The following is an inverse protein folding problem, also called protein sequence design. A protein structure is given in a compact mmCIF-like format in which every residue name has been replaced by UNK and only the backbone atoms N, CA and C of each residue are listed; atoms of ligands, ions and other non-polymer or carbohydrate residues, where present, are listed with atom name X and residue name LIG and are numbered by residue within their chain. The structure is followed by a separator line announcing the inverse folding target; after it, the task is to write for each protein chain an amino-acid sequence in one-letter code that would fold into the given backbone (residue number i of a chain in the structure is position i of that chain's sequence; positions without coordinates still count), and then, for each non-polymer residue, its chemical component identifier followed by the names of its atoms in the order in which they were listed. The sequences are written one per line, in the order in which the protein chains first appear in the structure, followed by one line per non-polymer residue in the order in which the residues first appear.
data_IF_882124326705
#
_entry.id   IF_882124326705
#
_cell.length_a   1.000
_cell.length_b   1.000
_cell.length_c   1.000
_cell.angle_alpha   90.00
_cell.angle_beta   90.00
_cell.angle_gamma   90.00
#
_symmetry.space_group_name_H-M   'P 1'
#
loop_
_entity.id
_entity.type
_entity.pdbx_description
1 polymer ?
#
# COMPACT_ATOMS: atom_id res chain seq x y z
N UNK A 1 0.99 1.58 8.72
CA UNK A 1 -0.29 1.35 8.23
C UNK A 1 -0.62 3.05 8.10
N UNK A 2 -0.89 3.10 7.19
CA UNK A 2 -1.18 4.49 6.61
C UNK A 2 -2.38 5.25 5.92
N UNK A 3 -3.51 5.57 6.39
CA UNK A 3 -5.13 5.91 6.35
C UNK A 3 -5.04 7.28 5.85
N UNK A 4 -5.38 7.65 4.52
CA UNK A 4 -5.38 8.78 4.18
C UNK A 4 -6.68 8.91 2.75
N UNK A 5 -7.37 10.00 3.15
CA UNK A 5 -8.29 10.33 2.19
C UNK A 5 -7.69 11.04 1.03
N UNK A 6 -8.00 11.10 -0.10
CA UNK A 6 -7.60 11.26 -1.22
C UNK A 6 -8.86 11.87 -1.70
N UNK A 7 -8.02 12.79 -2.95
CA UNK A 7 -9.36 13.48 -4.02
C UNK A 7 -9.83 12.45 -4.97
N UNK A 8 -10.98 12.70 -4.81
CA UNK A 8 -11.39 11.07 -5.70
C UNK A 8 -10.75 11.45 -7.18
N UNK A 9 -10.52 12.58 -7.71
CA UNK A 9 -10.35 12.87 -8.77
C UNK A 9 -9.17 12.66 -9.20
N UNK A 10 -8.01 12.14 -8.10
CA UNK A 10 -6.67 12.28 -8.05
C UNK A 10 -6.55 10.38 -7.57
N UNK A 11 -7.30 9.91 -7.43
CA UNK A 11 -7.24 8.58 -6.91
C UNK A 11 -6.28 7.85 -8.24
N UNK A 12 -6.49 8.12 -9.49
CA UNK A 12 -5.53 7.09 -10.46
C UNK A 12 -4.22 7.30 -10.50
N UNK A 13 -3.89 8.91 -9.97
CA UNK A 13 -2.77 9.28 -10.12
C UNK A 13 -1.97 8.72 -9.18
N UNK A 14 -2.67 8.68 -7.88
CA UNK A 14 -1.97 8.15 -6.52
C UNK A 14 -1.76 6.53 -6.87
N UNK A 15 -2.34 6.20 -7.69
CA UNK A 15 -2.36 4.90 -7.46
C UNK A 15 -0.93 4.72 -8.66
N UNK A 16 -1.04 4.89 -9.52
CA UNK A 16 0.03 4.92 -10.27
C UNK A 16 2.00 5.75 -9.95
N UNK A 17 1.39 6.71 -8.54
CA UNK A 17 2.56 6.82 -8.08
C UNK A 17 3.04 5.84 -7.21
N UNK A 18 2.25 4.92 -6.70
CA UNK A 18 2.30 3.97 -5.37
C UNK A 18 2.95 3.13 -6.28
N UNK A 19 2.96 2.65 -7.34
CA UNK A 19 3.08 1.93 -8.18
C UNK A 19 4.21 1.49 -8.29
N UNK A 20 4.53 2.21 -9.30
CA UNK A 20 5.65 3.08 -10.09
C UNK A 20 6.87 3.80 -9.24
N UNK A 21 6.76 4.28 -7.94
CA UNK A 21 7.70 5.04 -7.38
C UNK A 21 7.81 4.72 -5.46
N UNK A 22 6.46 4.52 -5.17
CA UNK A 22 6.57 3.88 -3.82
C UNK A 22 7.12 3.22 -3.44
N UNK A 23 6.25 1.69 -4.08
CA UNK A 23 6.71 0.13 -3.81
C UNK A 23 8.43 -0.33 -4.36
N UNK A 24 8.47 0.44 -5.64
CA UNK A 24 10.16 0.16 -5.92
C UNK A 24 11.00 0.60 -4.89
N UNK A 25 11.10 2.07 -4.27
CA UNK A 25 11.81 2.19 -2.93
C UNK A 25 11.62 1.94 -1.88
N UNK A 26 10.32 1.24 -1.42
CA UNK A 26 9.94 0.16 -0.25
C UNK A 26 10.92 -0.94 -0.40
N UNK A 27 10.92 -1.69 -1.66
CA UNK A 27 11.80 -3.07 -1.29
C UNK A 27 13.06 -2.68 -1.27
N UNK A 28 13.47 -1.48 -1.22
CA UNK A 28 15.00 -1.58 -1.37
C UNK A 28 15.77 -1.04 0.47
N UNK A 29 14.22 -1.25 1.15
CA UNK A 29 14.49 -0.74 2.33
C UNK A 29 14.47 -2.03 3.18
N UNK A 30 15.64 -2.46 4.25
CA UNK A 30 15.58 -3.42 4.88
C UNK A 30 14.86 -3.86 5.77
N UNK A 31 14.52 -5.10 5.59
CA UNK A 31 13.16 -5.68 6.30
C UNK A 31 11.77 -5.92 6.02
N UNK A 32 11.72 -5.02 4.13
CA UNK A 32 10.51 -5.32 3.20
C UNK A 32 9.97 -6.90 3.49
N UNK A 33 9.07 -6.63 3.48
CA UNK A 33 8.12 -7.66 3.29
C UNK A 33 6.91 -7.87 2.11
N UNK A 34 6.52 -6.54 2.05
CA UNK A 34 5.43 -6.57 1.19
C UNK A 34 4.51 -5.41 1.09
N UNK A 35 3.85 -5.12 0.23
CA UNK A 35 3.32 -3.46 0.23
C UNK A 35 1.86 -3.76 -0.61
N UNK A 36 0.96 -3.22 0.13
CA UNK A 36 -0.20 -3.16 -0.60
C UNK A 36 -0.84 -2.00 -0.46
N UNK A 37 -1.70 -1.69 -1.64
CA UNK A 37 -2.43 -0.49 -1.50
C UNK A 37 -3.70 -0.78 -1.72
N UNK A 38 -4.79 -0.55 -0.53
CA UNK A 38 -6.32 -0.23 -0.58
C UNK A 38 -7.33 0.81 -0.94
N UNK A 39 -7.74 0.91 -1.74
CA UNK A 39 -8.40 1.97 -2.18
C UNK A 39 -9.88 2.07 -2.24
N UNK A 40 -10.71 2.57 -1.34
CA UNK A 40 -12.33 3.06 -1.57
C UNK A 40 -12.80 4.21 -2.68
N UNK A 41 -13.13 3.96 -3.97
CA UNK A 41 -13.13 4.64 -5.19
C UNK A 41 -14.56 5.52 -4.99
N UNK A 42 -15.35 5.75 -4.18
CA UNK A 42 -16.16 6.14 -3.93
C UNK A 42 -15.79 7.16 -3.08
N UNK A 43 -15.14 7.29 -1.49
CA UNK A 43 -14.80 7.73 -0.58
C UNK A 43 -13.55 8.56 -1.14
N UNK A 44 -12.42 7.90 -1.58
CA UNK A 44 -11.35 8.10 -1.79
C UNK A 44 -10.50 8.12 -0.50
N UNK A 45 -11.02 6.69 0.20
CA UNK A 45 -10.43 6.74 0.72
C UNK A 45 -9.33 5.55 1.18
N UNK A 46 -8.00 5.64 1.32
CA UNK A 46 -7.11 4.80 0.77
C UNK A 46 -6.16 4.31 1.84
N UNK A 47 -5.80 3.18 2.21
CA UNK A 47 -4.63 2.44 3.29
C UNK A 47 -3.86 1.83 2.26
N UNK A 48 -2.33 2.51 2.91
CA UNK A 48 -1.25 1.80 2.19
C UNK A 48 -0.86 1.03 3.66
N UNK A 49 -0.76 -0.40 3.02
CA UNK A 49 0.37 -1.31 4.46
C UNK A 49 1.16 -2.02 3.62
N UNK A 50 2.91 -1.46 4.85
CA UNK A 50 3.69 -2.15 4.51
C UNK A 50 3.84 -2.90 5.41
N UNK A 51 4.41 -4.38 4.96
CA UNK A 51 5.00 -5.63 5.77
C UNK A 51 6.53 -5.36 6.14
N UNK A 52 6.68 -5.53 7.13
CA UNK A 52 8.33 -5.63 8.00
C UNK A 52 8.42 -6.48 8.37
N UNK A 53 9.75 -7.22 8.27
CA UNK A 53 10.07 -8.23 9.07
C UNK A 53 9.66 -8.30 10.64
N UNK A 54 10.03 -7.05 11.19
CA UNK A 54 10.09 -7.26 12.82
C UNK A 54 9.28 -5.47 13.11
N UNK A 55 9.31 -5.10 14.11
CA UNK A 55 9.34 -3.68 15.01
C UNK A 55 10.14 -2.73 14.36
N UNK A 56 11.21 -3.06 14.79
CA UNK A 56 12.43 -2.40 14.52
C UNK A 56 12.84 -1.83 13.27
N UNK A 57 12.56 -2.99 11.99
CA UNK A 57 12.55 -2.38 10.69
C UNK A 57 11.95 -1.23 10.20
N UNK A 58 10.48 -1.60 10.76
CA UNK A 58 9.08 -0.55 10.61
C UNK A 58 9.59 0.18 11.31
N UNK A 59 9.97 0.77 12.47
CA UNK A 59 10.28 2.12 13.09
C UNK A 59 11.15 2.87 12.48
N UNK A 60 12.59 2.16 11.69
CA UNK A 60 13.24 2.91 11.44
C UNK A 60 12.84 3.56 10.43
N UNK A 61 11.96 2.97 9.75
CA UNK A 61 11.55 3.09 8.23
C UNK A 61 10.76 4.35 8.62
N UNK A 62 10.00 4.59 10.07
CA UNK A 62 9.25 6.15 10.16
C UNK A 62 10.61 7.02 10.42
N UNK A 63 11.39 6.80 10.71
CA UNK A 63 12.04 7.79 11.47
C UNK A 63 13.54 8.24 10.59
N UNK A 64 13.72 7.97 9.46
CA UNK A 64 14.21 7.68 8.33
C UNK A 64 13.71 8.81 6.91
N UNK A 65 14.64 9.81 6.43
CA UNK A 65 14.29 10.43 5.32
C UNK A 65 12.88 9.74 4.11
N UNK A 66 13.35 8.50 4.44
CA UNK A 66 12.67 7.78 3.48
C UNK A 66 11.24 7.92 3.49
N UNK A 67 10.78 7.53 4.42
CA UNK A 67 9.23 7.77 4.91
C UNK A 67 8.47 9.28 4.34
N UNK A 68 9.40 10.35 4.54
CA UNK A 68 8.77 11.39 4.86
C UNK A 68 8.96 11.86 3.08
N UNK A 69 9.93 10.93 2.20
CA UNK A 69 9.89 11.30 1.07
C UNK A 69 8.76 10.96 0.29
N UNK A 70 8.37 9.70 0.57
CA UNK A 70 7.34 9.25 0.10
C UNK A 70 6.13 9.94 0.36
N UNK A 71 5.90 10.12 1.47
CA UNK A 71 4.57 11.45 1.73
C UNK A 71 4.40 12.45 0.99
N UNK A 72 5.48 13.12 0.47
CA UNK A 72 5.91 14.18 -0.41
C UNK A 72 4.80 14.17 -1.30
N UNK A 73 5.48 12.59 -2.20
CA UNK A 73 4.74 12.69 -3.28
C UNK A 73 3.36 12.67 -3.46
N UNK A 74 2.17 12.97 -2.38
CA UNK A 74 1.22 12.51 -2.41
C UNK A 74 0.31 13.89 -2.23
N UNK A 75 1.13 14.62 -1.79
CA UNK A 75 0.79 15.88 -0.18
C UNK A 75 -0.20 16.47 -1.50
N UNK A 76 -0.11 17.14 -2.64
CA UNK A 76 -1.19 17.83 -3.53
C UNK A 76 -2.30 17.20 -3.72
N UNK A 77 -2.45 15.46 -3.15
CA UNK A 77 -3.63 14.78 -4.06
C UNK A 77 -4.22 14.52 -2.37
N UNK A 78 -4.07 14.73 -1.03
CA UNK A 78 -4.70 14.66 -0.37
C UNK A 78 -5.90 15.44 0.23
N UNK A 79 -7.10 15.25 0.35
CA UNK A 79 -7.97 15.55 1.32
C UNK A 79 -8.70 15.93 2.33
N UNK A 80 -7.15 15.52 3.44
CA UNK A 80 -7.24 15.88 4.55
C UNK A 80 -6.23 15.04 5.33
N UNK A 81 -6.34 15.12 6.93
CA UNK A 81 -4.71 14.46 7.45
C UNK A 81 -4.33 12.92 6.98
N UNK A 82 -3.34 12.44 7.14
CA UNK A 82 -3.08 11.31 7.19
C UNK A 82 -2.73 10.78 8.58
N UNK A 83 -3.33 9.52 8.60
CA UNK A 83 -2.80 8.66 9.99
C UNK A 83 -2.47 7.32 9.83
N UNK A 84 -1.32 7.57 10.22
CA UNK A 84 -0.65 6.27 10.93
C UNK A 84 -0.34 5.51 12.12
N UNK A 85 -0.82 4.28 11.69
CA UNK A 85 -0.81 2.64 12.68
C UNK A 85 0.05 1.82 12.40
N UNK A 86 0.18 0.95 13.39
CA UNK A 86 0.98 0.02 13.12
C UNK A 86 0.46 -1.20 13.94
N UNK A 87 0.49 -2.51 13.65
CA UNK A 87 0.18 -3.92 14.28
C UNK A 87 1.10 -4.71 13.74
N UNK A 88 0.82 -5.60 14.72
CA UNK A 88 1.10 -7.11 14.87
C UNK A 88 0.71 -7.90 14.05
N UNK A 89 1.20 -8.41 13.28
CA UNK A 89 0.48 -9.78 12.15
C UNK A 89 0.38 -10.82 12.72
N UNK A 90 -0.76 -11.14 13.60
CA UNK A 90 -0.99 -12.48 13.98
C UNK A 90 -1.16 -13.50 13.19
N UNK A 91 -1.92 -13.60 12.03
CA UNK A 91 -2.27 -14.58 10.98
C UNK A 91 -2.13 -14.21 9.76
N UNK A 92 -1.31 -14.80 9.51
CA UNK A 92 -1.32 -14.08 7.74
C UNK A 92 -1.44 -15.30 6.43
N UNK A 93 -2.36 -15.28 5.95
CA UNK A 93 -2.83 -16.52 5.24
C UNK A 93 -3.45 -15.81 3.58
N UNK A 94 -2.49 -15.42 2.46
CA UNK A 94 -2.77 -15.11 1.70
C UNK A 94 -2.25 -15.73 0.08
N UNK A 95 -3.50 -16.33 -0.56
CA UNK A 95 -3.72 -17.32 -1.38
C UNK A 95 -2.53 -16.26 -2.44
N UNK A 96 -2.11 -17.03 -3.43
CA UNK A 96 -1.08 -16.60 -4.56
C UNK A 96 -2.68 -15.09 -5.39
N UNK A 97 -2.20 -14.01 -5.15
CA UNK A 97 -2.94 -12.82 -5.92
C UNK A 97 -2.26 -12.14 -6.76
N UNK A 98 -2.33 -12.73 -8.26
CA UNK A 98 -2.33 -12.00 -9.30
C UNK A 98 -2.47 -10.33 -9.70
N UNK A 99 -2.08 -9.62 -9.97
CA UNK A 99 -2.21 -8.75 -10.48
C UNK A 99 -3.84 -8.71 -11.63
N UNK A 100 -4.76 -8.17 -11.12
CA UNK A 100 -5.88 -8.05 -11.67
C UNK A 100 -5.98 -7.77 -13.31
N UNK A 101 -6.30 -8.69 -14.14
CA UNK A 101 -6.23 -8.83 -15.76
C UNK A 101 -7.00 -8.66 -16.44
N UNK A 102 -7.36 -7.62 -17.07
CA UNK A 102 -8.42 -8.22 -18.48
C UNK A 102 -9.11 -9.47 -18.34
N UNK A 103 -9.15 -9.97 -18.11
CA UNK A 103 -9.50 -11.58 -18.18
C UNK A 103 -9.71 -12.32 -17.57
N UNK A 104 -9.95 -12.62 -17.80
CA UNK A 104 -10.12 -13.80 -17.66
C UNK A 104 -9.98 -14.48 -16.63
N UNK A 105 -10.62 -14.85 -16.49
CA UNK A 105 -11.01 -15.38 -15.91
C UNK A 105 -10.98 -16.21 -15.48
N UNK A 106 -11.51 -16.83 -15.79
CA UNK A 106 -10.81 -17.91 -14.95
C UNK A 106 -11.47 -18.16 -14.99
N UNK A 107 -11.61 -18.79 -14.80
CA UNK A 107 -12.11 -19.84 -14.28
C UNK A 107 -11.91 -19.95 -13.60
N UNK A 108 -12.25 -20.61 -13.06
CA UNK A 108 -12.07 -20.68 -12.57
C UNK A 108 -12.25 -21.56 -11.99
N UNK A 109 -12.08 -22.24 -11.82
CA UNK A 109 -11.96 -22.57 -11.09
C UNK A 109 -11.63 -23.22 -10.72
N UNK A 110 -12.13 -23.40 -10.50
CA UNK A 110 -12.44 -24.09 -9.60
C UNK A 110 -11.98 -24.46 -8.92
N UNK A 111 -12.24 -24.20 -8.62
CA UNK A 111 -12.06 -24.83 -7.86
C UNK A 111 -11.73 -25.47 -7.43
N UNK A 112 -11.47 -25.60 -7.21
CA UNK A 112 -11.56 -26.47 -7.21
C UNK A 112 -10.91 -26.48 -5.94
N UNK A 113 -11.02 -26.43 -6.27
CA UNK A 113 -10.90 -26.31 -5.58
C UNK A 113 -11.10 -26.15 -5.09
#
# INVERSE_FOLDING_TARGET
MTISQVKPEKIDDGVRIYRKSVVPEAKKQKGYRGACLLVDPKSGKCISVTFWRNERDAVANEENLYYQEQLVKFINMLAGPMIREGYEVKVHCLETMAQPKPKKKPKLKPKKK
#
